data_IF_982989795048
#
_entry.id   IF_982989795048
#
_cell.length_a   1.000
_cell.length_b   1.000
_cell.length_c   1.000
_cell.angle_alpha   90.00
_cell.angle_beta   90.00
_cell.angle_gamma   90.00
#
_symmetry.space_group_name_H-M   'P 1'
#
loop_
_entity.id
_entity.type
_entity.pdbx_description
1 polymer ?
#
# COMPACT_ATOMS: atom_id res chain seq x y z
N UNK A 1 10.02 -30.65 57.75
CA UNK A 1 11.32 -29.53 57.14
C UNK A 1 12.31 -30.77 56.02
N UNK A 2 12.69 -30.42 55.16
CA UNK A 2 12.03 -29.56 54.51
C UNK A 2 12.65 -29.49 52.93
N UNK A 3 11.32 -29.61 51.81
CA UNK A 3 11.16 -28.48 50.50
C UNK A 3 12.03 -29.63 49.57
N UNK A 4 11.31 -30.81 48.81
CA UNK A 4 11.23 -31.18 47.06
C UNK A 4 11.10 -29.70 46.72
N UNK A 5 12.85 -29.33 45.71
CA UNK A 5 12.78 -27.93 45.04
C UNK A 5 12.60 -28.89 43.82
N UNK A 6 11.51 -29.19 43.37
CA UNK A 6 11.05 -29.53 41.58
C UNK A 6 11.74 -27.66 41.09
N UNK A 7 12.71 -28.02 40.17
CA UNK A 7 12.92 -26.96 39.30
C UNK A 7 12.20 -27.41 37.85
N UNK A 8 11.19 -26.59 38.25
CA UNK A 8 10.06 -26.20 37.27
C UNK A 8 11.04 -25.93 35.77
N UNK A 9 10.83 -27.15 35.17
CA UNK A 9 11.43 -26.33 33.19
C UNK A 9 10.57 -25.65 32.56
N UNK A 10 10.82 -24.18 32.70
CA UNK A 10 10.70 -23.43 32.25
C UNK A 10 10.36 -23.74 30.31
N UNK A 11 9.39 -24.23 29.93
CA UNK A 11 9.32 -24.10 28.81
C UNK A 11 10.04 -22.35 27.90
N UNK A 12 11.47 -22.74 27.51
CA UNK A 12 11.56 -21.42 26.43
C UNK A 12 10.71 -21.58 25.48
N UNK A 13 9.79 -20.36 25.67
CA UNK A 13 9.24 -19.79 24.11
C UNK A 13 9.65 -19.65 23.18
N UNK A 14 10.35 -20.71 22.47
CA UNK A 14 10.83 -20.75 21.24
C UNK A 14 10.20 -19.70 20.15
N UNK A 15 10.54 -18.85 19.98
CA UNK A 15 9.73 -17.37 18.79
C UNK A 15 10.51 -17.94 17.86
N UNK A 16 10.08 -18.75 17.02
CA UNK A 16 10.13 -19.49 15.71
C UNK A 16 9.23 -18.16 15.13
N UNK A 17 9.50 -17.06 14.95
CA UNK A 17 9.07 -16.22 13.97
C UNK A 17 9.52 -16.78 12.69
N UNK A 18 8.67 -17.06 11.29
CA UNK A 18 9.59 -17.30 10.47
C UNK A 18 10.20 -16.48 9.47
N UNK A 19 11.39 -16.53 9.60
CA UNK A 19 11.99 -15.20 8.65
C UNK A 19 11.40 -14.91 7.69
N UNK A 20 11.33 -13.59 8.06
CA UNK A 20 11.14 -12.59 7.51
C UNK A 20 11.83 -12.45 5.97
N UNK A 21 10.79 -12.65 4.93
CA UNK A 21 11.58 -12.64 3.69
C UNK A 21 11.70 -12.04 2.99
N UNK A 22 13.09 -12.00 2.76
CA UNK A 22 13.72 -11.07 2.77
C UNK A 22 13.08 -10.31 1.31
N UNK A 23 13.14 -10.95 -0.06
CA UNK A 23 12.54 -10.42 -0.92
C UNK A 23 11.02 -9.66 -1.09
N UNK A 24 10.11 -9.85 -0.10
CA UNK A 24 9.24 -8.57 0.02
C UNK A 24 10.01 -7.77 0.70
N UNK A 25 10.60 -7.75 1.72
CA UNK A 25 11.02 -6.19 2.38
C UNK A 25 11.89 -5.55 1.01
N UNK A 26 12.83 -6.25 -0.03
CA UNK A 26 13.81 -6.03 -0.61
C UNK A 26 13.07 -5.08 -1.72
N UNK A 27 11.24 -6.05 -2.02
CA UNK A 27 10.57 -5.64 -3.36
C UNK A 27 9.75 -4.06 -2.28
N UNK A 28 9.46 -4.14 -1.45
CA UNK A 28 8.97 -3.05 -0.89
C UNK A 28 9.77 -1.57 -0.60
N UNK A 29 10.60 -1.93 -0.46
CA UNK A 29 12.12 -0.83 -0.16
C UNK A 29 12.49 -0.49 -1.44
N UNK A 30 12.28 -0.96 -2.71
CA UNK A 30 12.78 -1.07 -4.34
C UNK A 30 11.54 0.37 -4.74
N UNK A 31 10.04 -0.88 -3.90
CA UNK A 31 8.63 -0.15 -4.58
C UNK A 31 8.77 2.05 -3.94
N UNK A 32 9.16 1.59 -3.03
CA UNK A 32 9.28 2.36 -1.89
C UNK A 32 10.09 3.80 -2.24
N UNK A 33 11.14 3.87 -2.72
CA UNK A 33 12.66 4.05 -3.25
C UNK A 33 12.28 4.50 -4.76
N UNK A 34 11.50 4.17 -5.77
CA UNK A 34 10.54 4.11 -6.82
C UNK A 34 9.55 5.52 -7.01
N UNK A 35 8.71 5.14 -5.96
CA UNK A 35 7.45 6.08 -5.85
C UNK A 35 8.53 7.23 -5.12
N UNK A 36 9.01 7.66 -4.13
CA UNK A 36 9.75 8.62 -3.68
C UNK A 36 10.32 9.42 -5.11
N UNK A 37 11.04 8.72 -5.64
CA UNK A 37 11.99 8.94 -6.67
C UNK A 37 10.95 9.39 -7.98
N UNK A 38 10.04 8.48 -8.41
CA UNK A 38 9.19 8.95 -9.35
C UNK A 38 8.33 10.73 -9.06
N UNK A 39 7.95 10.45 -7.96
CA UNK A 39 7.07 11.81 -7.02
C UNK A 39 8.38 12.68 -7.55
N UNK A 40 9.12 13.32 -6.47
CA UNK A 40 10.05 13.91 -6.47
C UNK A 40 10.45 14.63 -7.77
N UNK A 41 10.26 13.50 -9.20
CA UNK A 41 10.74 13.81 -10.16
C UNK A 41 9.22 14.56 -11.23
N UNK A 42 7.82 14.21 -10.87
CA UNK A 42 6.89 14.88 -11.07
C UNK A 42 6.82 16.28 -11.02
N UNK A 43 7.62 16.96 -9.76
CA UNK A 43 7.15 17.75 -8.67
C UNK A 43 8.82 18.95 -9.59
N UNK A 44 8.83 19.34 -10.70
CA UNK A 44 9.67 20.27 -11.08
C UNK A 44 9.30 21.29 -11.53
N UNK A 45 9.49 22.25 -10.73
CA UNK A 45 9.31 24.16 -10.62
C UNK A 45 10.03 24.74 -11.54
N UNK A 46 9.67 24.51 -12.87
CA UNK A 46 10.78 25.46 -13.57
C UNK A 46 10.37 27.08 -13.53
N UNK A 47 11.40 27.69 -13.17
CA UNK A 47 11.16 29.19 -13.38
C UNK A 47 11.76 30.01 -13.99
N UNK A 48 10.56 30.76 -15.01
CA UNK A 48 11.16 30.86 -16.53
C UNK A 48 11.55 32.03 -16.19
N UNK A 49 12.32 33.28 -17.03
CA UNK A 49 13.16 34.09 -17.22
C UNK A 49 12.34 35.38 -16.99
N UNK A 50 11.09 35.60 -17.23
CA UNK A 50 10.06 36.10 -16.86
C UNK A 50 9.57 36.60 -15.47
N UNK A 51 9.71 35.39 -14.45
CA UNK A 51 9.64 35.44 -13.07
C UNK A 51 8.70 34.44 -12.62
N UNK A 52 7.64 34.03 -13.83
CA UNK A 52 6.84 32.92 -13.58
C UNK A 52 7.36 31.84 -13.24
N UNK A 53 6.31 30.59 -11.75
CA UNK A 53 6.84 29.54 -12.40
C UNK A 53 5.92 28.42 -12.34
N UNK A 54 5.91 27.55 -13.75
CA UNK A 54 5.16 26.77 -14.43
C UNK A 54 5.59 25.69 -13.98
N UNK A 55 4.67 24.67 -13.83
CA UNK A 55 5.30 23.45 -13.81
C UNK A 55 4.89 22.59 -15.03
N UNK A 56 6.09 22.28 -15.38
CA UNK A 56 6.18 21.21 -16.58
C UNK A 56 6.21 19.81 -15.77
N UNK A 57 5.55 18.81 -16.34
CA UNK A 57 5.69 17.60 -15.67
C UNK A 57 6.88 16.93 -17.24
N UNK A 58 7.98 17.02 -16.86
CA UNK A 58 9.49 17.13 -17.38
C UNK A 58 9.05 15.12 -17.86
N UNK A 59 8.94 14.40 -16.23
CA UNK A 59 8.75 13.28 -16.77
C UNK A 59 7.33 12.66 -17.73
N UNK A 60 6.49 13.53 -17.94
CA UNK A 60 5.34 12.22 -18.38
C UNK A 60 5.56 13.11 -20.33
N UNK A 61 6.46 14.22 -20.73
CA UNK A 61 7.11 14.45 -21.74
C UNK A 61 7.62 13.53 -22.51
N UNK A 62 8.29 13.04 -21.51
CA UNK A 62 9.63 11.73 -22.21
C UNK A 62 8.91 10.62 -22.30
N UNK A 63 8.76 10.72 -23.79
CA UNK A 63 8.43 9.14 -24.73
C UNK A 63 8.40 8.24 -23.93
N UNK A 64 10.09 8.06 -23.48
CA UNK A 64 10.72 6.49 -22.78
C UNK A 64 10.03 6.58 -21.49
N UNK A 65 9.69 7.44 -20.15
CA UNK A 65 8.93 7.16 -19.59
C UNK A 65 7.65 6.21 -19.30
N UNK A 66 6.92 7.20 -20.48
CA UNK A 66 5.60 6.02 -20.45
C UNK A 66 5.83 4.30 -20.59
N UNK A 67 7.18 3.56 -21.14
CA UNK A 67 7.28 2.33 -21.05
C UNK A 67 7.54 1.70 -20.27
N UNK A 68 8.89 2.71 -19.10
CA UNK A 68 8.77 1.93 -17.94
C UNK A 68 7.84 2.01 -16.68
N UNK A 69 6.63 2.87 -17.04
CA UNK A 69 5.68 3.35 -16.17
C UNK A 69 4.46 1.76 -16.00
N UNK A 70 4.52 1.54 -17.70
CA UNK A 70 4.15 0.41 -17.62
C UNK A 70 4.31 -0.96 -17.54
N UNK A 71 5.63 -1.14 -17.34
CA UNK A 71 6.80 -2.27 -17.12
C UNK A 71 6.39 -2.55 -15.19
N UNK A 72 6.70 -1.30 -14.77
CA UNK A 72 6.88 -1.53 -13.48
C UNK A 72 5.80 -1.27 -12.64
N UNK A 73 4.42 -0.60 -13.61
CA UNK A 73 3.17 -0.84 -12.46
C UNK A 73 2.82 -1.32 -10.97
N UNK A 74 3.64 -0.06 -10.63
CA UNK A 74 4.23 -0.06 -9.08
C UNK A 74 2.91 -0.29 -8.29
N UNK A 75 2.19 0.43 -8.45
CA UNK A 75 0.90 0.56 -7.75
C UNK A 75 -0.01 -0.83 -7.65
N UNK A 76 -0.32 -1.51 -8.97
CA UNK A 76 -0.86 -3.18 -8.50
C UNK A 76 -0.04 -3.70 -7.85
N UNK A 77 1.34 -3.83 -8.02
CA UNK A 77 2.51 -4.63 -7.05
C UNK A 77 2.04 -4.66 -5.69
N UNK A 78 2.32 -3.16 -5.35
CA UNK A 78 2.48 -2.63 -3.82
C UNK A 78 0.90 -3.34 -3.24
N UNK A 79 -0.48 -3.47 -3.82
CA UNK A 79 -1.37 -3.96 -3.36
C UNK A 79 -1.77 -5.16 -3.76
N UNK A 80 -0.80 -6.30 -4.84
CA UNK A 80 -0.79 -7.81 -4.09
C UNK A 80 0.05 -8.10 -3.17
N UNK A 81 1.49 -7.38 -3.32
CA UNK A 81 2.27 -7.55 -1.80
C UNK A 81 1.76 -7.11 -0.41
N UNK A 82 0.86 -6.06 -0.77
CA UNK A 82 -0.05 -5.95 0.56
C UNK A 82 -0.68 -6.98 0.68
N UNK A 83 -1.73 -7.85 -0.27
CA UNK A 83 -2.34 -8.92 -0.07
C UNK A 83 -1.91 -10.05 0.67
N UNK A 84 -0.60 -10.21 -0.01
CA UNK A 84 0.33 -11.40 0.56
C UNK A 84 0.13 -11.09 1.91
N UNK A 85 1.21 -10.07 1.98
CA UNK A 85 1.53 -10.29 3.31
C UNK A 85 0.32 -9.87 4.67
N UNK A 86 -0.39 -9.33 3.92
CA UNK A 86 -1.82 -8.79 4.33
C UNK A 86 -2.74 -10.01 5.88
N UNK A 87 -2.85 -10.98 4.61
CA UNK A 87 -3.48 -12.12 4.98
C UNK A 87 -2.64 -12.96 5.66
N UNK A 88 -1.91 -13.05 5.27
CA UNK A 88 -0.53 -13.98 6.73
C UNK A 88 -0.61 -13.39 7.51
N UNK A 89 -0.39 -11.74 7.93
CA UNK A 89 -0.51 -11.55 9.00
C UNK A 89 -1.61 -11.38 9.86
N UNK A 90 -2.88 -11.63 9.15
CA UNK A 90 -4.16 -11.30 9.66
C UNK A 90 -3.99 -12.93 10.12
N UNK A 91 -3.74 -14.45 9.41
CA UNK A 91 -4.16 -15.43 9.95
C UNK A 91 -3.13 -16.02 10.95
N UNK A 92 -1.89 -14.75 11.77
CA UNK A 92 -1.20 -15.43 12.48
C UNK A 92 -1.48 -14.84 13.25
N UNK A 93 -2.25 -13.31 13.56
CA UNK A 93 -3.00 -12.58 14.57
C UNK A 93 -4.30 -13.46 15.20
N UNK A 94 -4.70 -13.91 14.00
CA UNK A 94 -6.04 -14.82 14.39
C UNK A 94 -5.96 -16.08 15.02
N UNK A 95 -4.48 -16.92 14.81
CA UNK A 95 -3.88 -17.95 15.45
C UNK A 95 -3.60 -17.68 16.90
N UNK A 96 -3.11 -16.43 16.97
CA UNK A 96 -3.04 -15.88 18.45
C UNK A 96 -4.35 -15.36 19.71
N UNK A 97 -5.55 -15.94 18.49
CA UNK A 97 -6.70 -14.96 19.19
C UNK A 97 -6.88 -13.61 19.04
N UNK A 98 -6.12 -13.02 18.22
CA UNK A 98 -6.94 -11.55 17.79
C UNK A 98 -7.87 -11.16 16.99
N UNK A 99 -8.15 -9.99 17.72
CA UNK A 99 -9.64 -8.98 16.44
C UNK A 99 -9.10 -8.57 15.40
N UNK A 100 -10.27 -8.68 14.86
CA UNK A 100 -9.89 -7.51 13.38
C UNK A 100 -9.72 -5.81 14.01
N UNK A 101 -9.92 -5.60 14.80
CA UNK A 101 -10.10 -4.40 15.47
C UNK A 101 -8.14 -4.04 15.99
N UNK A 102 -7.36 -5.47 16.72
CA UNK A 102 -6.15 -5.26 16.86
C UNK A 102 -5.14 -5.18 15.71
N UNK A 103 -5.79 -6.09 14.34
CA UNK A 103 -4.99 -5.82 13.28
C UNK A 103 -5.37 -4.61 12.74
N UNK A 104 -5.66 -3.94 12.76
CA UNK A 104 -6.17 -2.38 12.44
C UNK A 104 -5.40 -1.45 13.06
N UNK A 105 -5.33 -1.70 14.37
CA UNK A 105 -4.57 -0.40 15.10
C UNK A 105 -3.13 -1.34 15.36
N UNK A 106 -2.55 -2.36 14.74
CA UNK A 106 -1.24 -2.78 14.46
C UNK A 106 -1.11 -2.19 12.84
N UNK A 107 -1.41 -2.08 11.75
CA UNK A 107 -1.22 -1.47 10.74
C UNK A 107 -1.46 0.19 10.69
N UNK A 108 -2.20 0.80 11.31
CA UNK A 108 -2.59 2.00 11.40
C UNK A 108 -1.18 2.62 12.66
N UNK A 109 -0.96 2.10 13.50
CA UNK A 109 0.28 2.87 13.95
C UNK A 109 1.42 2.77 14.12
N UNK A 110 1.83 1.51 12.69
CA UNK A 110 2.53 1.21 12.00
C UNK A 110 2.77 2.01 11.20
N UNK A 111 2.01 3.05 10.26
CA UNK A 111 1.58 3.39 9.34
C UNK A 111 1.51 5.06 9.24
N UNK A 112 0.95 5.09 10.33
CA UNK A 112 0.89 6.59 11.03
C UNK A 112 2.13 7.16 11.54
N UNK A 113 3.23 6.33 12.09
CA UNK A 113 4.33 6.77 12.67
C UNK A 113 5.41 7.87 11.80
N UNK A 114 5.36 6.87 10.43
CA UNK A 114 6.33 7.45 9.43
C UNK A 114 5.89 8.29 8.55
N UNK A 115 4.16 8.58 8.48
CA UNK A 115 3.16 9.23 8.02
C UNK A 115 3.41 10.67 8.30
N UNK A 116 3.45 10.81 9.69
CA UNK A 116 3.28 11.61 10.76
C UNK A 116 4.58 12.87 10.62
N UNK A 117 5.88 11.84 11.01
CA UNK A 117 7.41 12.35 10.22
C UNK A 117 7.42 12.69 9.20
N UNK A 118 6.96 12.81 8.01
CA UNK A 118 6.97 13.01 6.50
C UNK A 118 6.33 14.17 6.69
N UNK A 119 5.19 14.03 7.12
CA UNK A 119 3.78 15.27 7.30
C UNK A 119 4.69 16.51 8.12
N UNK A 120 5.14 16.15 9.02
CA UNK A 120 5.61 17.49 10.27
C UNK A 120 6.42 17.76 9.62
N UNK A 121 7.32 17.11 9.22
CA UNK A 121 8.49 17.33 8.18
C UNK A 121 8.60 18.25 7.05
N UNK A 122 7.12 18.18 6.33
CA UNK A 122 7.08 19.26 5.18
C UNK A 122 6.52 20.44 5.75
N UNK A 123 5.56 19.84 6.65
CA UNK A 123 4.81 21.30 7.20
C UNK A 123 5.84 21.81 7.88
N UNK A 124 6.82 21.80 8.63
CA UNK A 124 8.10 22.87 8.81
C UNK A 124 8.79 23.28 7.65
N UNK A 125 9.17 22.14 6.80
CA UNK A 125 9.78 22.63 5.54
C UNK A 125 9.43 24.17 4.93
N UNK A 126 7.70 24.09 4.54
CA UNK A 126 6.86 24.95 3.61
C UNK A 126 6.54 25.89 4.76
N UNK A 127 6.33 25.76 6.49
CA UNK A 127 6.19 26.78 6.95
C UNK A 127 7.78 28.07 7.46
N UNK A 128 8.98 27.07 6.94
CA UNK A 128 9.99 27.62 6.55
C UNK A 128 9.97 28.42 5.41
N UNK A 129 9.81 27.92 4.36
CA UNK A 129 9.53 28.44 3.05
C UNK A 129 8.93 29.76 3.14
N UNK A 130 7.79 29.72 3.64
CA UNK A 130 6.79 30.87 3.63
C UNK A 130 7.16 31.81 4.36
N UNK A 131 8.04 32.13 5.65
CA UNK A 131 8.68 32.81 6.93
C UNK A 131 9.96 33.31 5.91
N UNK A 132 10.57 32.58 4.99
CA UNK A 132 12.06 33.45 3.69
C UNK A 132 11.09 34.08 2.66
N UNK A 133 10.17 34.17 2.78
CA UNK A 133 9.54 34.72 1.69
C UNK A 133 9.55 33.87 0.23
N UNK A 134 9.46 32.79 0.21
CA UNK A 134 9.25 32.25 -1.37
C UNK A 134 7.76 32.66 -1.57
N UNK A 135 7.98 32.39 -3.10
CA UNK A 135 6.13 32.50 -3.65
C UNK A 135 5.33 31.68 -2.96
N UNK A 136 4.21 32.21 -2.58
CA UNK A 136 2.97 31.86 -2.60
C UNK A 136 3.03 30.38 -3.15
N UNK A 137 2.90 30.36 -4.78
CA UNK A 137 2.95 29.80 -5.71
C UNK A 137 3.18 28.52 -6.18
N UNK A 138 4.75 28.39 -5.13
CA UNK A 138 5.72 27.75 -5.30
C UNK A 138 6.00 27.13 -3.80
N UNK A 139 4.99 27.20 -2.75
CA UNK A 139 4.24 26.81 -1.88
C UNK A 139 3.67 25.95 -1.73
N UNK A 140 2.26 26.31 -2.63
CA UNK A 140 1.09 25.70 -2.88
C UNK A 140 1.31 24.79 -3.98
N UNK A 141 2.26 24.64 -5.23
CA UNK A 141 2.86 23.83 -5.80
C UNK A 141 3.23 22.64 -5.40
N UNK A 142 4.23 22.77 -4.35
CA UNK A 142 5.00 21.77 -3.73
C UNK A 142 3.83 20.88 -2.45
N UNK A 143 2.56 21.90 -1.78
CA UNK A 143 1.97 21.15 -1.15
C UNK A 143 0.63 20.25 -1.94
N UNK A 144 0.43 20.55 -3.44
CA UNK A 144 -0.24 19.87 -3.97
C UNK A 144 0.65 18.59 -4.41
N UNK A 145 1.77 18.76 -5.02
CA UNK A 145 2.74 17.77 -5.38
C UNK A 145 2.50 16.84 -4.04
N UNK A 146 2.75 17.37 -2.55
CA UNK A 146 2.64 16.60 -2.14
C UNK A 146 1.30 15.75 -1.63
N UNK A 147 -0.13 16.40 -2.03
CA UNK A 147 -0.94 15.62 -2.21
C UNK A 147 -1.46 14.20 -3.05
N UNK A 148 -0.45 14.18 -4.25
CA UNK A 148 -0.16 12.67 -4.55
C UNK A 148 0.07 11.28 -4.24
N UNK A 149 1.32 11.29 -3.30
CA UNK A 149 1.71 10.23 -2.39
C UNK A 149 0.39 9.87 -1.19
N UNK A 150 -0.33 10.97 -0.82
CA UNK A 150 -1.11 11.25 0.22
C UNK A 150 -2.55 10.34 0.12
N UNK A 151 -3.20 10.42 -1.15
CA UNK A 151 -4.08 9.93 -1.84
C UNK A 151 -3.47 8.15 -1.96
N UNK A 152 -2.60 7.73 -2.29
CA UNK A 152 -2.34 6.43 -2.41
C UNK A 152 -2.61 5.73 -1.08
N UNK A 153 -1.57 6.66 -0.10
CA UNK A 153 -1.31 6.01 1.21
C UNK A 153 -3.15 5.78 1.46
N UNK A 154 -3.86 6.75 1.59
CA UNK A 154 -4.91 6.26 1.84
C UNK A 154 -5.92 5.21 1.63
N UNK A 155 -5.66 4.96 -0.25
CA UNK A 155 -6.26 3.85 -0.71
C UNK A 155 -5.81 2.61 -0.07
N UNK A 156 -4.00 2.56 -0.36
CA UNK A 156 -3.35 1.15 0.57
C UNK A 156 -3.49 1.05 1.90
N UNK A 157 -3.95 2.48 3.04
CA UNK A 157 -4.51 1.68 4.33
C UNK A 157 -5.85 1.30 4.11
N UNK A 158 -7.02 1.88 3.65
CA UNK A 158 -8.09 1.47 3.25
C UNK A 158 -8.33 -0.19 2.73
N UNK A 159 -7.53 -0.59 1.73
CA UNK A 159 -7.77 -2.01 1.38
C UNK A 159 -6.80 -3.12 2.44
N UNK A 160 -5.92 -2.01 3.13
CA UNK A 160 -5.11 -2.84 4.26
C UNK A 160 -6.23 -3.13 5.35
N UNK A 161 -7.03 -2.04 5.70
CA UNK A 161 -8.11 -2.04 6.63
C UNK A 161 -9.04 -3.17 6.45
N UNK A 162 -9.55 -3.96 5.44
CA UNK A 162 -9.83 -4.31 4.68
C UNK A 162 -10.05 -5.71 4.74
N UNK A 163 -8.91 -6.22 4.87
CA UNK A 163 -8.23 -7.67 4.99
C UNK A 163 -8.84 -8.35 6.05
N UNK A 164 -9.75 -8.08 7.10
CA UNK A 164 -10.14 -8.82 7.98
C UNK A 164 -11.55 -9.73 7.19
N UNK A 165 -12.20 -8.44 6.89
CA UNK A 165 -13.36 -8.69 6.20
C UNK A 165 -12.94 -9.72 4.41
N UNK A 166 -12.41 -9.16 3.94
CA UNK A 166 -12.13 -9.80 2.44
C UNK A 166 -11.24 -11.14 2.92
N UNK A 167 -10.65 -11.83 4.11
CA UNK A 167 -9.92 -12.53 4.31
C UNK A 167 -11.34 -13.70 4.97
N UNK A 168 -12.24 -12.93 5.41
CA UNK A 168 -13.07 -14.13 6.04
C UNK A 168 -14.30 -14.71 4.84
N UNK A 169 -14.61 -13.37 3.59
CA UNK A 169 -14.99 -13.64 2.22
C UNK A 169 -14.04 -15.12 1.45
N UNK A 170 -12.84 -14.47 1.00
CA UNK A 170 -12.08 -15.34 0.45
C UNK A 170 -12.18 -16.93 1.19
N UNK A 171 -11.89 -17.14 2.67
CA UNK A 171 -12.01 -18.58 3.14
C UNK A 171 -13.23 -18.94 2.79
N UNK A 172 -14.42 -18.64 2.34
CA UNK A 172 -15.83 -19.00 2.37
C UNK A 172 -16.16 -19.32 1.12
N UNK A 173 -15.47 -18.56 0.06
CA UNK A 173 -15.88 -18.63 -1.62
C UNK A 173 -14.32 -17.75 -2.29
N UNK A 174 -13.34 -17.68 -2.39
CA UNK A 174 -12.60 -17.09 -2.82
C UNK A 174 -12.73 -16.47 -4.87
N UNK A 175 -13.11 -17.32 -5.58
CA UNK A 175 -13.69 -16.74 -6.72
C UNK A 175 -14.89 -15.83 -7.11
N UNK A 176 -15.67 -16.46 -5.61
CA UNK A 176 -17.38 -15.30 -5.62
C UNK A 176 -16.80 -14.55 -4.71
N UNK A 177 -15.83 -14.18 -4.21
CA UNK A 177 -15.39 -12.67 -3.57
C UNK A 177 -14.75 -11.82 -4.68
N UNK A 178 -13.99 -12.16 -5.09
CA UNK A 178 -13.41 -11.65 -6.81
C UNK A 178 -14.58 -11.86 -7.45
N UNK A 179 -15.47 -11.96 -7.68
CA UNK A 179 -16.52 -11.87 -8.86
C UNK A 179 -17.22 -11.09 -8.36
N UNK A 180 -17.72 -10.68 -7.08
CA UNK A 180 -18.01 -9.61 -6.36
C UNK A 180 -17.57 -8.50 -6.64
N UNK A 181 -16.16 -8.35 -6.21
CA UNK A 181 -16.18 -6.82 -6.17
C UNK A 181 -15.57 -6.14 -7.09
N UNK A 182 -15.44 -7.32 -8.45
CA UNK A 182 -15.46 -6.71 -9.76
C UNK A 182 -17.01 -6.58 -10.33
N UNK A 183 -18.03 -7.27 -10.14
CA UNK A 183 -19.11 -6.55 -10.35
C UNK A 183 -19.53 -5.50 -9.65
N UNK A 184 -18.97 -5.05 -8.53
CA UNK A 184 -19.38 -3.65 -7.90
C UNK A 184 -18.53 -2.58 -8.36
N UNK A 185 -17.10 -2.79 -8.79
CA UNK A 185 -16.74 -2.43 -9.98
C UNK A 185 -16.80 -2.17 -11.38
N UNK A 186 -18.06 -2.67 -12.01
CA UNK A 186 -18.59 -2.49 -12.96
C UNK A 186 -19.81 -1.85 -12.61
N UNK A 187 -20.23 -1.55 -11.21
CA UNK A 187 -22.05 -1.19 -10.96
C UNK A 187 -21.54 0.21 -10.79
N UNK A 188 -20.51 0.55 -9.91
CA UNK A 188 -19.73 1.86 -9.76
C UNK A 188 -19.77 2.90 -11.21
N UNK A 189 -18.91 2.15 -11.38
CA UNK A 189 -18.03 2.73 -12.80
C UNK A 189 -19.69 3.31 -13.46
N UNK A 190 -20.52 2.26 -13.98
CA UNK A 190 -21.76 2.37 -14.21
C UNK A 190 -22.40 3.58 -13.91
N UNK A 191 -22.70 3.82 -12.58
CA UNK A 191 -23.31 4.86 -12.10
C UNK A 191 -22.87 5.91 -11.62
N UNK A 192 -21.40 6.04 -11.84
CA UNK A 192 -20.26 7.50 -11.83
C UNK A 192 -20.73 8.53 -12.65
N UNK A 193 -21.78 8.39 -13.61
CA UNK A 193 -21.91 9.68 -14.43
C UNK A 193 -23.21 10.52 -14.06
N UNK A 194 -23.64 9.98 -12.71
CA UNK A 194 -25.05 10.52 -12.01
C UNK A 194 -24.59 10.61 -11.01
N UNK A 195 -23.68 9.65 -9.73
CA UNK A 195 -22.98 10.49 -8.65
C UNK A 195 -21.50 10.42 -8.82
N UNK A 196 -21.16 11.60 -9.25
CA UNK A 196 -19.25 11.65 -9.40
C UNK A 196 -18.65 11.24 -7.81
N UNK A 197 -19.33 11.21 -6.76
CA UNK A 197 -18.76 10.85 -5.13
C UNK A 197 -18.40 9.03 -5.28
N UNK A 198 -19.11 8.50 -5.94
CA UNK A 198 -19.17 6.93 -6.33
C UNK A 198 -17.62 6.54 -6.92
N UNK A 199 -16.88 7.55 -7.79
CA UNK A 199 -15.32 7.59 -7.79
C UNK A 199 -14.46 6.96 -6.87
N UNK A 200 -14.47 7.43 -5.66
CA UNK A 200 -13.79 7.04 -4.71
C UNK A 200 -14.17 5.76 -3.87
N UNK A 201 -15.13 5.68 -4.13
CA UNK A 201 -15.67 4.71 -3.39
C UNK A 201 -15.13 2.84 -4.58
N UNK A 202 -15.37 3.45 -6.12
CA UNK A 202 -15.26 2.59 -6.83
C UNK A 202 -13.55 1.93 -6.87
N UNK A 203 -13.00 3.66 -6.72
CA UNK A 203 -11.61 3.31 -6.42
C UNK A 203 -10.97 2.03 -5.41
N UNK A 204 -11.48 2.56 -3.73
CA UNK A 204 -11.34 1.22 -3.20
C UNK A 204 -11.79 -0.37 -3.71
N UNK A 205 -13.12 -0.38 -4.03
CA UNK A 205 -13.61 -1.88 -5.06
C UNK A 205 -12.01 -2.36 -5.67
N UNK A 206 -12.11 -1.53 -6.92
CA UNK A 206 -10.54 -2.42 -8.18
C UNK A 206 -9.15 -2.24 -7.00
N UNK A 207 -9.01 -1.45 -5.87
CA UNK A 207 -7.52 -2.11 -5.13
C UNK A 207 -8.12 -3.44 -4.03
N UNK A 208 -9.09 -3.40 -3.83
CA UNK A 208 -9.47 -4.76 -2.65
C UNK A 208 -9.32 -5.45 -3.97
N UNK A 209 -10.00 -5.53 -5.58
CA UNK A 209 -9.67 -6.76 -6.30
C UNK A 209 -8.30 -6.66 -6.31
N UNK A 210 -7.66 -5.79 -6.59
CA UNK A 210 -5.78 -6.35 -7.41
C UNK A 210 -5.74 -6.74 -5.59
N UNK A 211 -5.40 -6.61 -4.76
CA UNK A 211 -5.27 -6.81 -3.53
C UNK A 211 -5.92 -8.40 -3.18
N UNK A 212 -6.78 -9.13 -4.15
CA UNK A 212 -6.92 -10.23 -3.82
C UNK A 212 -6.52 -11.55 -4.99
N UNK A 213 -5.88 -11.19 -5.63
CA UNK A 213 -5.30 -11.66 -6.41
C UNK A 213 -3.50 -12.24 -5.64
N UNK A 214 -3.15 -11.26 -4.68
CA UNK A 214 -2.02 -11.56 -3.76
C UNK A 214 -2.81 -12.38 -2.33
N UNK A 215 -4.28 -12.37 -2.29
CA UNK A 215 -5.00 -13.83 -1.65
C UNK A 215 -4.57 -14.81 -2.39
N UNK A 216 -4.90 -14.91 -3.60
CA UNK A 216 -4.60 -16.39 -4.61
C UNK A 216 -3.36 -16.87 -4.45
N UNK A 217 -2.20 -15.80 -4.69
CA UNK A 217 -0.74 -16.37 -4.52
C UNK A 217 -0.49 -17.06 -2.95
N UNK A 218 -0.91 -16.32 -2.08
CA UNK A 218 -0.44 -16.53 -0.92
C UNK A 218 -0.81 -18.08 -0.29
N UNK A 219 -2.18 -18.12 -0.97
CA UNK A 219 -3.07 -19.48 -0.79
C UNK A 219 -2.34 -20.50 -1.88
N UNK A 220 -1.39 -20.28 -2.69
CA UNK A 220 -0.56 -21.44 -3.86
C UNK A 220 -1.19 -21.99 -4.51
N UNK A 221 -2.64 -21.21 -5.00
CA UNK A 221 -3.03 -21.50 -6.10
C UNK A 221 -2.22 -21.72 -7.60
N UNK A 222 -1.17 -20.66 -7.44
CA UNK A 222 -0.43 -20.56 -8.41
C UNK A 222 0.77 -21.61 -8.30
N UNK A 223 1.07 -22.24 -7.33
CA UNK A 223 2.18 -23.09 -7.01
C UNK A 223 1.80 -24.51 -7.96
N UNK A 224 0.97 -24.86 -7.81
CA UNK A 224 0.31 -26.12 -8.61
C UNK A 224 0.60 -26.21 -9.92
N UNK A 225 0.90 -25.15 -10.50
CA UNK A 225 0.80 -25.46 -12.30
C UNK A 225 1.91 -24.98 -12.53
N UNK A 226 3.06 -24.81 -11.91
CA UNK A 226 4.67 -24.36 -12.33
C UNK A 226 5.28 -25.98 -12.60
N UNK A 227 4.52 -26.69 -11.82
CA UNK A 227 5.64 -27.92 -11.63
C UNK A 227 5.16 -28.92 -13.39
N UNK A 228 4.54 -28.21 -14.22
CA UNK A 228 3.74 -28.98 -15.14
C UNK A 228 4.45 -28.19 -16.51
N UNK A 229 4.75 -26.98 -16.48
CA UNK A 229 5.71 -26.20 -17.70
C UNK A 229 7.65 -26.35 -17.94
N UNK A 230 7.82 -27.15 -16.89
CA UNK A 230 9.31 -27.47 -17.11
C UNK A 230 9.44 -29.01 -17.24
N UNK A 231 8.69 -29.85 -17.66
CA UNK A 231 8.56 -31.36 -17.78
C UNK A 231 7.70 -31.68 -19.39
N UNK A 232 7.90 -30.36 -19.90
CA UNK A 232 7.24 -30.68 -21.64
C UNK A 232 8.66 -30.55 -22.61
#
# INVERSE_FOLDING_TARGET
MGFSRQQKTAPGMAAFGRPRDPVIDLARFFCLVLVVLSHCMMVSPVLHPDGTVTTENTLMEQHWFEPVLWVFQVMPLFFVLGGITGLESWRRLRARGGSGIDYAQLRLLRLIRPATALLASMFVGLWAASLLGVDPEVVQLIATGAGMPLWFLAAYLATQLSVPVLARLHGHSPWLTLGGLVAAVITLDSLRGAFPMLAFVNMLFVWCAVQQFGFFIADGIFAGRSRGWFAG
#
